data_IF_071623543901
#
_entry.id   IF_071623543901
#
_cell.length_a   1.000
_cell.length_b   1.000
_cell.length_c   1.000
_cell.angle_alpha   90.00
_cell.angle_beta   90.00
_cell.angle_gamma   90.00
#
_symmetry.space_group_name_H-M   'P 1'
#
loop_
_entity.id
_entity.type
_entity.pdbx_description
1 polymer ?
#
# COMPACT_ATOMS: atom_id res chain seq x y z
N UNK A 1 10.45 6.25 9.10
CA UNK A 1 9.93 7.48 8.43
C UNK A 1 9.33 8.41 9.16
N UNK A 2 9.72 10.52 9.02
CA UNK A 2 8.94 11.32 9.66
C UNK A 2 8.40 11.96 9.42
N UNK A 3 6.85 11.64 10.11
CA UNK A 3 5.51 12.02 9.41
C UNK A 3 5.83 13.96 9.51
N UNK A 4 5.60 14.41 8.21
CA UNK A 4 6.02 16.02 8.21
C UNK A 4 4.41 16.77 8.29
N UNK A 5 4.53 17.34 9.83
CA UNK A 5 3.47 18.59 9.41
C UNK A 5 3.58 19.48 9.11
N UNK A 6 2.58 20.59 8.58
CA UNK A 6 2.35 22.01 7.56
C UNK A 6 3.56 22.44 8.12
N UNK A 7 4.04 22.70 9.13
CA UNK A 7 5.43 23.70 8.90
C UNK A 7 6.75 22.68 8.96
N UNK A 8 6.99 22.19 8.71
CA UNK A 8 7.77 20.84 7.94
C UNK A 8 7.63 20.48 6.75
N UNK A 9 6.58 20.93 5.97
CA UNK A 9 6.31 20.65 4.71
C UNK A 9 7.11 21.72 3.76
N UNK A 10 8.15 22.15 3.91
CA UNK A 10 9.09 22.92 3.19
C UNK A 10 7.98 23.95 2.19
N UNK A 11 6.90 24.58 2.77
CA UNK A 11 6.19 25.68 2.47
C UNK A 11 7.23 27.11 2.05
N UNK A 12 7.16 28.06 1.28
CA UNK A 12 7.26 29.09 1.11
C UNK A 12 6.79 30.09 2.01
N UNK A 13 7.44 31.27 2.20
CA UNK A 13 6.79 31.97 3.44
C UNK A 13 5.72 32.90 3.09
N UNK A 14 5.15 33.11 1.92
CA UNK A 14 4.12 33.63 1.66
C UNK A 14 2.65 32.05 1.30
N UNK A 15 3.11 31.22 1.43
CA UNK A 15 2.08 29.83 1.31
C UNK A 15 1.72 29.84 2.84
N UNK A 16 3.29 29.90 3.74
CA UNK A 16 3.24 29.31 5.70
C UNK A 16 2.37 30.88 6.25
N UNK A 17 1.90 31.78 5.11
CA UNK A 17 1.33 33.54 5.41
C UNK A 17 0.02 33.16 5.03
N UNK A 18 -0.23 32.22 4.45
CA UNK A 18 -1.74 32.15 3.61
C UNK A 18 -2.39 30.99 4.84
N UNK A 19 -1.32 30.08 4.92
CA UNK A 19 -1.76 28.88 5.98
C UNK A 19 -2.04 29.48 7.13
N UNK A 20 -1.45 30.23 7.69
CA UNK A 20 -1.44 31.18 9.27
C UNK A 20 -2.99 31.69 8.79
N UNK A 21 -3.06 32.73 7.76
CA UNK A 21 -3.94 33.58 7.59
C UNK A 21 -5.61 32.84 7.81
N UNK A 22 -5.70 31.28 7.01
CA UNK A 22 -6.90 30.82 6.98
C UNK A 22 -6.89 29.78 8.15
N UNK A 23 -6.34 29.39 8.89
CA UNK A 23 -6.34 29.07 10.29
C UNK A 23 -6.20 27.53 9.98
N UNK A 24 -5.21 27.31 8.84
CA UNK A 24 -5.38 25.61 8.41
C UNK A 24 -4.13 24.89 9.53
N UNK A 25 -5.01 24.26 10.13
CA UNK A 25 -3.96 23.10 11.35
C UNK A 25 -4.29 22.27 11.33
N UNK A 26 -3.24 21.37 11.45
CA UNK A 26 -3.53 19.73 11.20
C UNK A 26 -2.13 19.24 11.92
N UNK A 27 -2.53 18.17 12.58
CA UNK A 27 -1.62 17.32 13.27
C UNK A 27 -1.37 16.01 12.44
N UNK A 28 -2.64 15.79 11.22
CA UNK A 28 -2.09 14.87 10.57
C UNK A 28 -0.73 15.65 9.06
N UNK A 29 -0.04 14.02 8.84
CA UNK A 29 0.85 14.40 7.74
C UNK A 29 0.09 14.93 6.51
N UNK A 30 1.03 16.05 5.73
CA UNK A 30 0.41 16.60 4.54
C UNK A 30 2.09 16.47 3.30
N UNK A 31 0.87 16.24 2.24
CA UNK A 31 2.33 16.09 1.11
C UNK A 31 1.45 16.88 0.58
N UNK A 32 2.54 17.99 0.00
CA UNK A 32 2.56 19.58 -0.67
C UNK A 32 2.93 18.94 -2.14
N UNK A 33 2.19 19.79 -2.79
CA UNK A 33 2.23 19.52 -4.47
C UNK A 33 3.07 20.23 -4.92
N UNK A 34 4.03 19.72 -5.72
CA UNK A 34 5.70 20.43 -6.54
C UNK A 34 4.47 21.10 -7.76
N UNK A 35 5.11 22.12 -8.28
CA UNK A 35 5.23 23.05 -9.28
C UNK A 35 4.76 21.94 -10.08
N UNK A 36 3.77 21.99 -11.15
CA UNK A 36 2.96 21.09 -12.32
C UNK A 36 1.93 19.76 -11.65
N UNK A 37 2.42 19.18 -10.39
CA UNK A 37 2.19 18.09 -10.11
C UNK A 37 0.53 18.09 -9.90
N UNK A 38 0.21 19.70 -9.98
CA UNK A 38 -1.79 19.69 -10.27
C UNK A 38 -2.12 19.68 -11.84
N UNK A 39 -1.29 19.22 -12.49
CA UNK A 39 -2.04 18.96 -13.36
C UNK A 39 -1.93 17.44 -13.60
N UNK A 40 -1.38 16.59 -12.72
CA UNK A 40 -1.32 15.07 -12.68
C UNK A 40 -1.65 14.75 -11.25
N UNK A 41 -2.92 14.67 -11.35
CA UNK A 41 -3.45 14.49 -9.73
C UNK A 41 -3.09 12.80 -9.48
N UNK A 42 -2.90 11.83 -10.10
CA UNK A 42 -3.11 10.87 -10.01
C UNK A 42 -1.48 10.54 -9.27
N UNK A 43 -0.68 11.01 -9.72
CA UNK A 43 0.72 10.83 -9.27
C UNK A 43 1.35 11.77 -7.85
N UNK A 44 0.38 12.85 -8.04
CA UNK A 44 0.54 13.25 -6.82
C UNK A 44 -0.08 12.18 -5.29
N UNK A 45 -1.73 11.81 -5.67
CA UNK A 45 -2.18 10.88 -4.63
C UNK A 45 -1.43 9.62 -4.58
N UNK A 46 -1.08 9.21 -5.22
CA UNK A 46 0.13 7.97 -6.05
C UNK A 46 1.19 8.38 -4.51
N UNK A 47 2.21 9.41 -4.84
CA UNK A 47 3.20 9.69 -3.96
C UNK A 47 2.83 10.05 -2.51
N UNK A 48 1.79 11.05 -2.39
CA UNK A 48 1.28 11.18 -0.88
C UNK A 48 0.49 9.65 -0.21
N UNK A 49 -0.11 8.44 -0.93
CA UNK A 49 -0.01 7.48 -0.11
C UNK A 49 1.18 6.31 0.19
N UNK A 50 2.20 6.87 -0.98
CA UNK A 50 3.68 6.17 -0.14
C UNK A 50 4.10 6.84 0.98
N UNK A 51 4.10 8.17 1.15
CA UNK A 51 4.83 9.00 1.90
C UNK A 51 4.06 8.93 2.97
N UNK A 52 2.62 8.16 3.27
CA UNK A 52 1.94 8.30 4.76
C UNK A 52 1.97 6.85 5.20
N UNK A 53 3.22 6.60 4.62
CA UNK A 53 3.93 5.12 5.38
C UNK A 53 2.82 3.59 5.01
N UNK A 54 2.37 3.90 4.02
CA UNK A 54 1.68 3.06 3.04
C UNK A 54 1.61 2.23 1.90
N UNK A 55 1.34 1.13 1.89
CA UNK A 55 1.33 0.15 0.50
C UNK A 55 0.31 -0.75 0.01
N UNK A 56 0.45 -1.01 -1.08
CA UNK A 56 -0.85 -2.38 -1.22
C UNK A 56 -0.83 -3.61 -1.56
N UNK A 57 -1.39 -4.37 -1.19
CA UNK A 57 -1.22 -6.16 -1.80
C UNK A 57 -2.50 -6.27 -2.51
N UNK A 58 -2.98 -7.13 -3.90
CA UNK A 58 -3.01 -7.25 -4.57
C UNK A 58 -3.58 -8.61 -4.41
N UNK A 59 -5.27 -8.90 -4.76
CA UNK A 59 -6.33 -10.22 -4.85
C UNK A 59 -6.31 -10.34 -5.73
N UNK A 60 -5.65 -11.37 -6.99
CA UNK A 60 -6.45 -11.19 -8.10
C UNK A 60 -6.93 -12.77 -8.53
N UNK A 61 -7.34 -13.06 -9.62
CA UNK A 61 -8.04 -14.81 -10.16
C UNK A 61 -9.34 -14.60 -9.46
N UNK A 62 -9.85 -14.38 -8.23
CA UNK A 62 -11.13 -14.57 -8.07
C UNK A 62 -12.19 -13.91 -8.77
N UNK A 63 -13.71 -13.64 -8.73
CA UNK A 63 -14.65 -12.94 -9.00
C UNK A 63 -14.26 -11.71 -8.96
N UNK A 64 -13.53 -11.02 -8.19
CA UNK A 64 -12.99 -9.61 -8.70
C UNK A 64 -11.19 -9.56 -8.30
N UNK A 65 -10.87 -8.04 -8.76
CA UNK A 65 -9.37 -8.05 -8.39
C UNK A 65 -9.60 -6.50 -7.65
N UNK A 66 -8.98 -6.62 -6.68
CA UNK A 66 -9.10 -5.71 -5.64
C UNK A 66 -7.58 -5.09 -4.96
N UNK A 67 -7.41 -4.05 -4.92
CA UNK A 67 -5.77 -3.59 -4.14
C UNK A 67 -5.75 -3.42 -2.64
N UNK A 68 -5.26 -3.84 -1.68
CA UNK A 68 -5.45 -3.91 -0.28
C UNK A 68 -4.90 -2.62 0.17
N UNK A 69 -5.10 -1.35 1.15
CA UNK A 69 -4.18 -0.62 1.67
C UNK A 69 -4.35 -1.39 2.60
N UNK A 70 -2.56 -1.28 2.97
CA UNK A 70 -1.58 -1.66 4.34
C UNK A 70 -0.85 -0.57 4.80
N UNK A 71 -0.05 -0.49 6.20
CA UNK A 71 0.63 0.07 6.51
C UNK A 71 1.86 -0.84 6.24
N UNK A 72 3.07 0.08 5.50
CA UNK A 72 4.28 -0.68 5.40
C UNK A 72 4.73 -1.39 6.23
N UNK A 73 5.46 -2.60 6.60
CA UNK A 73 5.86 -3.45 7.62
C UNK A 73 4.77 -4.79 8.07
N UNK A 74 3.33 -4.19 7.84
CA UNK A 74 1.74 -5.79 8.22
C UNK A 74 2.57 -6.89 7.65
N UNK A 75 2.70 -7.47 8.83
CA UNK A 75 2.24 -9.11 7.97
C UNK A 75 1.66 -9.61 7.77
N UNK A 76 2.10 -11.08 6.73
CA UNK A 76 0.74 -11.85 5.95
C UNK A 76 -0.53 -11.81 6.96
N UNK A 77 -0.19 -12.26 8.22
CA UNK A 77 -1.54 -12.34 8.81
C UNK A 77 -2.47 -11.50 9.43
N UNK A 78 -1.86 -10.15 9.42
CA UNK A 78 -2.52 -8.87 9.74
C UNK A 78 -3.31 -8.46 8.17
N UNK A 79 -2.12 -8.53 7.55
CA UNK A 79 -2.85 -8.12 5.93
C UNK A 79 -4.09 -9.39 5.77
N UNK A 80 -4.38 -10.37 5.67
CA UNK A 80 -5.50 -11.15 5.99
C UNK A 80 -6.64 -10.44 6.68
N UNK A 81 -6.46 -10.03 7.84
CA UNK A 81 -7.26 -8.78 8.35
C UNK A 81 -7.73 -8.10 8.07
N UNK A 82 -6.99 -7.22 7.33
CA UNK A 82 -7.63 -6.47 6.28
C UNK A 82 -8.99 -6.72 4.90
N UNK A 83 -8.54 -8.18 4.91
CA UNK A 83 -9.84 -8.51 4.17
C UNK A 83 -10.71 -8.67 4.59
N UNK A 84 -10.63 -9.59 5.57
CA UNK A 84 -12.11 -10.32 7.00
C UNK A 84 -11.05 -10.81 8.27
N UNK A 85 -11.81 -10.33 9.57
CA UNK A 85 -11.24 -10.89 10.46
C UNK A 85 -10.91 -12.48 10.58
N UNK A 86 -11.76 -13.07 10.34
CA UNK A 86 -12.03 -14.63 10.15
C UNK A 86 -11.14 -15.11 8.87
N UNK A 87 -10.72 -14.71 8.36
CA UNK A 87 -9.53 -14.37 7.57
C UNK A 87 -8.33 -14.94 8.25
N UNK A 88 -8.00 -13.63 9.18
CA UNK A 88 -7.09 -13.13 9.87
C UNK A 88 -6.93 -14.57 11.28
N UNK A 89 -8.11 -15.29 11.64
CA UNK A 89 -8.34 -15.95 12.56
C UNK A 89 -7.74 -17.36 12.17
N UNK A 90 -8.45 -17.81 10.94
CA UNK A 90 -8.52 -18.98 9.94
C UNK A 90 -7.28 -19.02 9.75
N UNK A 91 -5.79 -18.35 9.90
CA UNK A 91 -5.00 -17.82 8.76
C UNK A 91 -4.16 -19.50 9.12
N UNK A 92 -3.39 -19.98 7.81
CA UNK A 92 -3.02 -21.14 7.18
C UNK A 92 -1.24 -20.51 7.10
N UNK A 93 -1.23 -20.18 5.90
CA UNK A 93 -0.46 -19.41 5.22
C UNK A 93 -0.95 -18.27 4.25
N UNK A 94 0.02 -17.56 3.10
CA UNK A 94 0.37 -16.58 2.33
C UNK A 94 0.89 -17.47 1.17
N UNK A 95 -0.06 -17.84 -0.09
CA UNK A 95 0.56 -17.89 -1.43
C UNK A 95 1.10 -16.56 -1.60
N UNK A 96 1.85 -16.21 -2.18
CA UNK A 96 2.85 -14.93 -3.03
C UNK A 96 3.23 -14.79 -4.37
N UNK A 97 3.12 -14.16 -4.75
CA UNK A 97 4.13 -14.08 -6.23
C UNK A 97 3.88 -12.20 -5.95
N UNK A 98 5.66 -11.99 -6.58
CA UNK A 98 5.60 -9.95 -6.42
C UNK A 98 5.20 -10.03 -7.94
N UNK A 99 4.95 -8.74 -7.22
CA UNK A 99 4.85 -7.83 -8.86
C UNK A 99 5.34 -7.94 -9.83
N UNK A 100 6.50 -7.81 -9.42
CA UNK A 100 7.73 -8.19 -10.84
C UNK A 100 7.62 -9.86 -11.49
N UNK A 101 7.83 -10.45 -10.92
CA UNK A 101 7.32 -12.11 -11.14
C UNK A 101 6.07 -11.83 -12.05
N UNK A 102 5.24 -11.78 -11.17
CA UNK A 102 3.83 -11.56 -12.20
C UNK A 102 3.91 -10.86 -13.52
N UNK A 103 4.62 -9.33 -13.54
CA UNK A 103 5.08 -9.08 -14.73
C UNK A 103 5.59 -10.02 -15.46
N UNK A 104 6.80 -10.14 -15.09
CA UNK A 104 7.87 -10.82 -16.13
C UNK A 104 7.34 -12.33 -16.81
N UNK A 105 6.33 -12.90 -15.67
CA UNK A 105 6.08 -14.51 -16.66
C UNK A 105 4.21 -13.58 -17.47
N UNK A 106 3.91 -12.59 -17.03
CA UNK A 106 2.67 -12.40 -18.38
C UNK A 106 1.09 -13.24 -17.43
N UNK A 107 1.23 -13.03 -16.24
CA UNK A 107 -0.26 -13.39 -15.47
C UNK A 107 0.65 -14.21 -14.35
N UNK A 108 -0.88 -14.37 -13.49
CA UNK A 108 -0.27 -15.11 -12.20
C UNK A 108 -0.53 -16.68 -12.43
N UNK A 109 -0.84 -17.42 -13.90
CA UNK A 109 -1.01 -18.75 -14.02
C UNK A 109 0.41 -18.88 -14.47
N UNK A 110 0.75 -18.76 -15.28
CA UNK A 110 2.05 -18.72 -15.80
C UNK A 110 3.45 -18.28 -15.04
N UNK A 111 3.01 -16.98 -13.97
CA UNK A 111 4.27 -17.43 -12.49
C UNK A 111 4.26 -18.02 -11.53
N UNK A 112 2.48 -18.96 -11.45
CA UNK A 112 2.82 -20.30 -10.92
C UNK A 112 3.44 -21.71 -11.37
N UNK A 113 3.31 -21.72 -13.08
CA UNK A 113 3.63 -22.69 -13.80
C UNK A 113 5.65 -22.48 -13.96
N UNK A 114 5.99 -21.24 -13.68
CA UNK A 114 7.02 -20.58 -13.42
C UNK A 114 7.85 -21.13 -12.11
N UNK A 115 7.40 -21.67 -11.11
CA UNK A 115 7.41 -22.00 -9.59
C UNK A 115 7.53 -20.50 -9.23
N UNK A 116 7.13 -19.36 -9.23
CA UNK A 116 7.55 -18.10 -8.56
C UNK A 116 6.88 -17.75 -7.52
N UNK A 117 5.60 -18.70 -7.40
CA UNK A 117 4.58 -18.88 -5.96
C UNK A 117 5.36 -19.41 -5.12
N UNK A 118 5.40 -18.55 -4.15
CA UNK A 118 6.04 -18.82 -2.45
C UNK A 118 5.05 -19.13 -1.71
N UNK A 119 5.36 -20.23 -0.47
CA UNK A 119 4.80 -20.27 0.44
C UNK A 119 5.46 -19.44 1.60
N UNK A 120 4.17 -18.35 2.48
CA UNK A 120 4.98 -17.35 2.98
C UNK A 120 4.37 -18.01 4.70
N UNK A 121 4.93 -17.32 5.61
CA UNK A 121 3.69 -17.88 7.31
C UNK A 121 3.37 -16.84 7.40
N UNK A 122 2.79 -17.06 8.66
CA UNK A 122 2.05 -15.51 9.35
C UNK A 122 2.99 -14.03 9.49
N UNK A 123 4.10 -14.63 9.69
CA UNK A 123 5.60 -13.58 10.05
C UNK A 123 5.87 -12.79 8.69
N UNK A 124 5.94 -13.87 7.48
CA UNK A 124 6.06 -12.29 6.53
C UNK A 124 6.12 -10.90 6.49
N UNK A 125 6.92 -10.39 6.39
CA UNK A 125 6.15 -8.76 6.30
C UNK A 125 5.93 -8.75 4.53
N UNK A 126 4.51 -8.25 4.30
CA UNK A 126 4.06 -8.03 3.02
C UNK A 126 5.39 -6.85 2.45
N UNK A 127 5.28 -6.98 1.02
CA UNK A 127 6.15 -5.92 -0.25
C UNK A 127 4.91 -5.73 -0.61
N UNK A 128 5.43 -4.74 -1.30
CA UNK A 128 4.25 -3.53 -2.14
C UNK A 128 4.45 -4.22 -3.72
N UNK A 129 2.38 -3.90 -3.91
CA UNK A 129 1.97 -4.88 -5.34
C UNK A 129 2.12 -6.02 -4.43
N UNK A 130 2.27 -7.33 -3.51
CA UNK A 130 2.55 -8.62 -3.47
C UNK A 130 1.02 -9.22 -3.98
N UNK A 131 1.24 -10.05 -5.01
CA UNK A 131 -0.10 -10.86 -5.44
C UNK A 131 -0.33 -11.71 -4.75
N UNK A 132 -1.68 -11.84 -3.62
CA UNK A 132 -1.47 -12.74 -2.64
C UNK A 132 -2.82 -13.51 -2.43
N UNK A 133 -2.60 -14.78 -2.30
CA UNK A 133 -4.09 -15.42 -1.57
C UNK A 133 -3.96 -16.27 -1.03
N UNK A 134 -5.09 -15.86 0.62
CA UNK A 134 -4.64 -16.45 1.95
C UNK A 134 -5.38 -17.47 1.82
N UNK A 135 -4.55 -18.73 2.31
CA UNK A 135 -5.34 -19.96 2.64
C UNK A 135 -5.57 -19.55 4.46
N UNK A 136 -6.98 -20.21 4.45
CA UNK A 136 -7.17 -19.71 5.53
C UNK A 136 -8.57 -21.26 6.14
N UNK A 137 -8.75 -21.67 7.40
CA UNK A 137 -9.91 -22.89 8.13
C UNK A 137 -10.92 -21.55 7.61
N UNK A 138 -12.14 -21.95 7.17
CA UNK A 138 -13.23 -21.59 7.33
C UNK A 138 -14.18 -21.92 8.81
#
# INVERSE_FOLDING_TARGET
>A
EQERTVFAAGLRAEELAAVAAHSFHTNKPVTVAADGEGEQPDHLMLRAFNESGRICFLTVGGKENRAWPIRRGTTAWEAAGAIHSDIQKGFIRAEVISFEDLLQAGGETEAKRAGKLRLETKQYTMQDCDVVNFRFNK
#
